data_IF_972433273683
#
_entry.id   IF_972433273683
#
_cell.length_a   1.000
_cell.length_b   1.000
_cell.length_c   1.000
_cell.angle_alpha   90.00
_cell.angle_beta   90.00
_cell.angle_gamma   90.00
#
_symmetry.space_group_name_H-M   'P 1'
#
loop_
_entity.id
_entity.type
_entity.pdbx_description
1 polymer ?
#
# COMPACT_ATOMS: atom_id res chain seq x y z
N UNK A 1 -25.31 16.60 -10.11
CA UNK A 1 -23.74 16.49 -11.29
C UNK A 1 -24.73 17.65 -13.08
N UNK A 2 -24.10 18.33 -13.30
CA UNK A 2 -24.17 18.44 -14.95
C UNK A 2 -23.81 17.36 -15.66
N UNK A 3 -25.24 17.26 -16.56
CA UNK A 3 -24.82 16.13 -17.81
C UNK A 3 -23.20 15.68 -18.69
N UNK A 4 -22.91 16.69 -19.02
CA UNK A 4 -21.29 16.79 -19.73
C UNK A 4 -20.66 16.65 -18.61
N UNK A 5 -20.45 16.92 -16.98
CA UNK A 5 -19.62 15.65 -16.05
C UNK A 5 -20.13 14.53 -16.14
N UNK A 6 -21.16 14.29 -16.40
CA UNK A 6 -21.26 12.48 -15.86
C UNK A 6 -21.04 12.21 -16.89
N UNK A 7 -20.88 12.12 -18.29
CA UNK A 7 -20.42 11.62 -19.22
C UNK A 7 -18.93 11.39 -19.37
N UNK A 8 -17.89 12.00 -18.82
CA UNK A 8 -16.70 11.77 -18.39
C UNK A 8 -16.33 11.14 -17.32
N UNK A 9 -17.09 10.91 -16.58
CA UNK A 9 -17.32 9.80 -15.54
C UNK A 9 -17.49 8.60 -15.84
N UNK A 10 -18.59 8.33 -16.30
CA UNK A 10 -19.26 7.44 -17.25
C UNK A 10 -17.79 6.14 -17.61
N UNK A 11 -17.12 7.30 -17.96
CA UNK A 11 -15.57 6.41 -18.84
C UNK A 11 -14.78 5.69 -17.85
N UNK A 12 -15.13 5.87 -16.69
CA UNK A 12 -14.21 5.51 -15.59
C UNK A 12 -15.31 4.03 -14.81
N UNK A 13 -16.90 4.47 -14.66
CA UNK A 13 -17.24 3.18 -14.07
C UNK A 13 -18.65 3.51 -14.73
N UNK A 14 -18.43 2.08 -15.53
CA UNK A 14 -19.43 2.04 -16.52
C UNK A 14 -21.05 2.13 -15.96
N UNK A 15 -20.61 1.79 -14.22
CA UNK A 15 -22.12 1.47 -13.85
C UNK A 15 -23.25 2.66 -13.50
N UNK A 16 -22.39 3.56 -13.67
CA UNK A 16 -23.12 4.63 -13.64
C UNK A 16 -23.82 4.82 -14.35
N UNK A 17 -23.68 4.60 -16.15
CA UNK A 17 -23.94 4.64 -17.22
C UNK A 17 -25.90 4.02 -17.22
N UNK A 18 -26.00 2.43 -16.22
CA UNK A 18 -27.05 1.78 -15.97
C UNK A 18 -28.32 2.92 -14.95
N UNK A 19 -27.43 3.86 -14.21
CA UNK A 19 -28.36 4.69 -12.95
C UNK A 19 -28.85 5.97 -13.76
N UNK A 20 -28.17 6.21 -15.12
CA UNK A 20 -28.36 7.36 -15.85
C UNK A 20 -28.54 6.91 -17.48
N UNK A 21 -29.23 6.73 -17.68
CA UNK A 21 -29.46 6.34 -19.62
C UNK A 21 -28.94 7.41 -20.37
N UNK A 22 -29.88 8.38 -19.88
CA UNK A 22 -29.77 9.44 -20.86
C UNK A 22 -28.28 11.00 -21.28
N UNK A 23 -27.52 10.18 -21.07
CA UNK A 23 -26.05 11.30 -21.48
C UNK A 23 -25.70 10.72 -22.85
N UNK A 24 -24.76 11.44 -23.26
CA UNK A 24 -24.42 12.26 -24.61
C UNK A 24 -23.36 11.14 -25.19
N UNK A 25 -23.60 10.48 -26.35
CA UNK A 25 -22.23 9.86 -26.65
C UNK A 25 -21.04 9.87 -26.43
N UNK A 26 -20.15 8.69 -25.97
CA UNK A 26 -18.60 9.32 -26.02
C UNK A 26 -17.86 9.80 -26.94
N UNK A 27 -18.00 9.69 -28.53
CA UNK A 27 -17.40 9.98 -29.67
C UNK A 27 -17.48 11.14 -29.75
N UNK A 28 -18.23 11.95 -29.18
CA UNK A 28 -18.74 13.55 -29.44
C UNK A 28 -17.43 14.09 -28.36
N UNK A 29 -16.88 13.88 -27.59
CA UNK A 29 -15.61 14.01 -26.41
C UNK A 29 -14.66 14.35 -27.02
N UNK A 30 -14.34 13.57 -27.63
CA UNK A 30 -12.71 13.49 -28.54
C UNK A 30 -12.73 14.46 -29.37
N UNK A 31 -12.40 15.67 -28.86
CA UNK A 31 -11.53 16.64 -29.41
C UNK A 31 -10.43 17.62 -28.76
N UNK A 32 -10.01 18.32 -29.49
CA UNK A 32 -9.16 19.08 -28.60
C UNK A 32 -9.71 19.73 -26.91
N UNK A 33 -8.48 19.56 -26.16
CA UNK A 33 -9.10 19.57 -24.31
C UNK A 33 -9.58 18.52 -23.87
N UNK A 34 -10.09 17.31 -24.78
CA UNK A 34 -10.57 15.96 -23.98
C UNK A 34 -9.81 15.82 -22.41
N UNK A 35 -8.42 15.59 -22.49
CA UNK A 35 -7.91 15.28 -21.53
C UNK A 35 -8.02 16.36 -20.03
N UNK A 36 -8.28 17.43 -20.72
CA UNK A 36 -8.67 18.98 -19.55
C UNK A 36 -10.15 18.40 -19.63
N UNK A 37 -11.02 18.58 -20.21
CA UNK A 37 -12.38 18.48 -19.91
C UNK A 37 -12.77 17.17 -19.15
N UNK A 38 -12.27 15.94 -19.05
CA UNK A 38 -12.29 14.91 -18.44
C UNK A 38 -11.88 14.88 -16.88
N UNK A 39 -10.37 15.74 -16.48
CA UNK A 39 -9.86 15.79 -15.46
C UNK A 39 -10.87 16.53 -14.51
N UNK A 40 -11.69 17.56 -15.02
CA UNK A 40 -12.42 18.63 -14.85
C UNK A 40 -14.14 17.99 -14.19
N UNK A 41 -14.59 16.67 -15.13
CA UNK A 41 -15.46 16.09 -14.79
C UNK A 41 -15.47 15.26 -13.89
N UNK A 42 -13.67 14.55 -13.60
CA UNK A 42 -13.98 13.95 -12.55
C UNK A 42 -13.82 14.62 -11.09
N UNK A 43 -13.08 15.98 -11.34
CA UNK A 43 -12.91 16.30 -10.18
C UNK A 43 -14.62 16.95 -9.48
N UNK A 44 -15.08 17.92 -10.43
CA UNK A 44 -16.68 18.01 -10.36
C UNK A 44 -17.74 17.11 -9.73
N UNK A 45 -17.39 15.86 -10.08
CA UNK A 45 -17.94 14.58 -9.79
C UNK A 45 -17.56 14.42 -8.49
N UNK A 46 -16.04 14.84 -7.89
CA UNK A 46 -15.82 14.61 -6.46
C UNK A 46 -16.73 15.88 -5.62
N UNK A 47 -16.45 17.27 -6.40
CA UNK A 47 -17.32 17.99 -5.69
C UNK A 47 -18.54 17.95 -5.17
N UNK A 48 -19.31 16.95 -6.33
CA UNK A 48 -20.67 16.87 -6.63
C UNK A 48 -21.14 15.69 -5.19
N UNK A 49 -20.39 14.98 -5.32
CA UNK A 49 -20.36 13.75 -4.10
C UNK A 49 -19.97 14.29 -2.58
N UNK A 50 -18.95 15.10 -2.50
CA UNK A 50 -18.77 15.93 -1.31
C UNK A 50 -19.82 17.20 -0.84
N UNK A 51 -20.60 17.29 -1.78
CA UNK A 51 -21.91 18.68 -1.31
C UNK A 51 -22.79 18.15 -0.17
N UNK A 52 -22.60 18.23 0.94
CA UNK A 52 -23.84 18.41 2.24
C UNK A 52 -23.23 17.22 2.60
N UNK A 53 -22.11 16.11 2.34
CA UNK A 53 -21.72 14.97 2.88
C UNK A 53 -20.60 15.29 4.24
N UNK A 54 -20.30 14.43 4.97
CA UNK A 54 -19.47 14.27 6.08
C UNK A 54 -17.81 14.38 4.66
N UNK A 55 -16.65 15.11 5.86
CA UNK A 55 -15.41 14.33 5.59
C UNK A 55 -15.62 12.85 4.59
N UNK A 56 -14.74 13.16 3.35
CA UNK A 56 -14.57 11.54 2.85
C UNK A 56 -13.17 11.55 2.78
N UNK A 57 -12.78 9.74 2.31
CA UNK A 57 -11.18 9.73 1.72
C UNK A 57 -11.34 9.09 0.70
N UNK A 58 -11.18 9.31 -0.29
CA UNK A 58 -10.44 8.61 -1.01
C UNK A 58 -8.76 7.98 -1.25
N UNK A 59 -8.81 6.50 -1.37
CA UNK A 59 -7.60 5.52 -1.00
C UNK A 59 -7.53 4.86 -2.32
N UNK A 60 -5.73 5.71 -2.45
CA UNK A 60 -5.81 4.74 -3.63
C UNK A 60 -4.87 3.72 -3.67
N UNK A 61 -4.70 2.17 -3.66
CA UNK A 61 -4.06 1.81 -3.28
C UNK A 61 -3.14 1.38 -4.86
N UNK A 62 -1.90 0.31 -4.16
CA UNK A 62 -0.54 0.30 -4.86
C UNK A 62 -0.39 1.87 -6.16
N UNK A 63 -0.08 2.60 -6.37
CA UNK A 63 0.05 3.29 -6.95
C UNK A 63 0.89 3.79 -7.45
N UNK A 64 2.22 2.43 -6.84
CA UNK A 64 3.11 2.64 -7.60
C UNK A 64 3.03 1.39 -9.34
N UNK A 65 1.84 0.94 -9.11
CA UNK A 65 1.74 0.42 -10.66
C UNK A 65 0.74 1.60 -11.45
N UNK A 66 0.42 2.57 -10.95
CA UNK A 66 -0.02 3.36 -12.05
C UNK A 66 0.51 3.75 -13.05
N UNK A 67 -0.20 4.29 -14.34
CA UNK A 67 0.40 4.88 -15.56
C UNK A 67 0.82 6.13 -15.62
N UNK A 68 1.23 6.89 -16.59
CA UNK A 68 1.75 7.49 -16.50
C UNK A 68 0.19 9.23 -16.47
N UNK A 69 -0.99 8.76 -17.10
CA UNK A 69 -2.10 9.73 -17.04
C UNK A 69 -2.93 9.71 -15.94
N UNK A 70 -2.78 7.98 -15.19
CA UNK A 70 -3.30 8.12 -13.53
C UNK A 70 -2.88 9.12 -13.26
N UNK A 71 -1.39 9.12 -12.79
CA UNK A 71 -0.62 9.88 -12.29
C UNK A 71 -0.48 11.46 -12.41
N UNK A 72 -0.91 12.00 -13.93
CA UNK A 72 -1.57 12.93 -14.33
C UNK A 72 -2.94 13.59 -13.77
N UNK A 73 -4.22 12.52 -13.76
CA UNK A 73 -5.53 13.13 -12.83
C UNK A 73 -5.11 12.92 -11.38
N UNK A 74 -4.03 12.16 -10.87
CA UNK A 74 -3.85 12.37 -9.30
C UNK A 74 -3.18 13.91 -9.07
N UNK A 75 -2.30 14.29 -9.80
CA UNK A 75 -1.65 16.00 -9.22
C UNK A 75 -2.72 16.64 -9.45
N UNK A 76 -3.54 16.47 -10.82
CA UNK A 76 -4.65 17.36 -11.04
C UNK A 76 -5.59 17.41 -9.69
N UNK A 77 -6.26 16.49 -9.02
CA UNK A 77 -7.26 16.03 -8.18
C UNK A 77 -6.89 16.86 -7.07
N UNK A 78 -5.23 16.58 -6.36
CA UNK A 78 -4.85 16.89 -5.44
C UNK A 78 -4.83 18.56 -5.41
N UNK A 79 -4.29 19.07 -6.68
CA UNK A 79 -4.41 20.65 -6.58
C UNK A 79 -6.19 21.45 -6.98
N UNK A 80 -6.84 20.49 -7.35
CA UNK A 80 -7.78 20.89 -8.22
C UNK A 80 -9.16 20.57 -6.70
N UNK A 81 -9.00 19.58 -5.58
CA UNK A 81 -10.00 19.54 -4.55
C UNK A 81 -9.02 20.29 -3.15
N UNK A 82 -8.28 20.72 -3.32
CA UNK A 82 -7.46 21.72 -2.20
C UNK A 82 -8.85 22.43 -1.64
N UNK A 83 -8.66 22.06 -0.35
CA UNK A 83 -9.75 22.98 0.85
C UNK A 83 -11.04 22.22 0.71
N UNK A 84 -11.55 21.43 -0.06
CA UNK A 84 -12.41 20.33 0.42
C UNK A 84 -12.48 19.40 1.54
N UNK A 85 -13.28 18.50 2.08
CA UNK A 85 -13.20 17.90 3.13
C UNK A 85 -13.13 16.77 2.06
N UNK A 86 -12.20 16.23 2.15
CA UNK A 86 -12.05 14.96 1.02
C UNK A 86 -10.03 14.40 1.73
N UNK A 87 -10.22 13.76 2.37
CA UNK A 87 -8.33 13.14 2.05
C UNK A 87 -8.04 12.02 0.97
N UNK A 88 -7.35 12.42 0.26
CA UNK A 88 -6.71 11.63 -0.62
C UNK A 88 -5.61 10.96 0.41
N UNK A 89 -5.66 9.35 0.24
CA UNK A 89 -4.26 8.48 0.77
C UNK A 89 -4.07 7.68 -0.19
N UNK A 90 -2.81 7.67 -0.48
CA UNK A 90 -2.42 6.85 -1.79
C UNK A 90 -1.24 6.01 -0.60
N UNK A 91 -1.30 4.48 -1.44
CA UNK A 91 -0.53 3.49 -0.31
C UNK A 91 0.57 3.20 -2.06
N UNK A 92 1.90 3.39 -1.35
CA UNK A 92 2.90 2.94 -2.19
C UNK A 92 4.32 1.93 -1.74
N UNK A 93 4.70 0.96 -1.93
CA UNK A 93 5.82 0.80 -1.95
C UNK A 93 7.11 1.53 -2.32
N UNK A 94 7.87 1.55 -0.90
CA UNK A 94 8.82 2.84 -0.71
C UNK A 94 10.47 2.61 -1.95
N UNK A 95 10.16 1.28 -2.74
CA UNK A 95 11.50 0.92 -3.89
C UNK A 95 11.54 2.46 -4.61
N UNK A 96 13.16 2.60 -4.94
CA UNK A 96 13.16 3.83 -6.16
C UNK A 96 12.32 3.40 -7.24
N UNK A 97 11.18 3.98 -8.06
CA UNK A 97 10.81 4.40 -8.92
C UNK A 97 10.08 5.70 -9.12
N UNK A 98 9.98 5.69 -10.79
CA UNK A 98 9.90 7.08 -11.21
C UNK A 98 8.53 7.28 -10.76
N UNK A 99 8.15 6.70 -10.60
CA UNK A 99 6.47 6.71 -9.72
C UNK A 99 6.81 7.13 -8.49
N UNK A 100 7.11 6.55 -7.47
CA UNK A 100 7.53 6.93 -6.39
C UNK A 100 7.85 8.43 -6.15
N UNK A 101 8.63 8.82 -7.02
CA UNK A 101 9.47 9.99 -7.38
C UNK A 101 8.13 11.33 -7.74
N UNK A 102 7.38 10.82 -8.16
CA UNK A 102 6.45 12.23 -8.77
C UNK A 102 5.27 12.22 -7.64
N UNK A 103 4.75 11.02 -7.06
CA UNK A 103 3.89 11.14 -5.80
C UNK A 103 4.65 11.65 -4.64
N UNK A 104 5.99 11.81 -4.38
CA UNK A 104 6.23 12.51 -3.82
C UNK A 104 6.75 13.87 -4.12
N UNK A 105 6.91 14.55 -4.59
CA UNK A 105 6.97 15.43 -5.98
C UNK A 105 5.66 16.25 -5.19
N UNK A 106 4.11 15.46 -5.29
CA UNK A 106 3.14 16.08 -5.47
C UNK A 106 2.54 16.73 -4.16
N UNK A 107 3.40 15.73 -2.67
CA UNK A 107 3.58 15.75 -1.22
C UNK A 107 4.22 17.29 -1.22
N UNK A 108 5.09 17.42 -1.86
CA UNK A 108 6.52 18.54 -1.80
C UNK A 108 5.78 19.61 -2.60
N UNK A 109 5.14 19.75 -3.54
CA UNK A 109 4.68 21.00 -4.05
C UNK A 109 3.57 21.66 -3.34
N UNK A 110 2.55 20.95 -2.88
CA UNK A 110 1.37 21.46 -2.03
C UNK A 110 1.91 21.61 -0.75
N UNK A 111 3.18 22.01 -0.01
CA UNK A 111 3.74 21.98 1.30
C UNK A 111 3.63 23.82 1.52
N UNK A 112 2.82 24.35 0.88
CA UNK A 112 2.28 25.26 1.65
C UNK A 112 1.61 25.23 2.57
N UNK A 113 1.82 25.20 3.77
CA UNK A 113 2.02 25.03 4.87
C UNK A 113 0.97 23.74 5.64
N UNK A 114 -0.31 23.15 4.60
CA UNK A 114 -0.95 22.37 5.16
C UNK A 114 -1.38 20.93 3.93
N UNK A 115 -0.77 20.61 3.40
CA UNK A 115 -0.85 19.84 1.89
C UNK A 115 0.14 18.56 1.81
N UNK A 116 -0.44 17.84 2.19
CA UNK A 116 0.59 16.73 2.04
C UNK A 116 1.40 16.01 3.24
N UNK A 117 1.01 15.08 3.68
CA UNK A 117 1.98 13.98 4.66
C UNK A 117 2.42 12.81 4.01
N UNK A 118 4.00 12.45 4.01
CA UNK A 118 4.57 10.94 3.40
C UNK A 118 4.72 10.34 5.28
N UNK A 119 4.06 9.45 5.13
CA UNK A 119 4.23 8.54 6.10
C UNK A 119 4.99 7.31 5.58
N UNK A 120 6.68 7.09 6.17
CA UNK A 120 7.07 5.80 5.73
C UNK A 120 6.83 4.37 7.13
N UNK A 121 6.41 3.37 6.63
CA UNK A 121 6.38 2.17 7.80
C UNK A 121 7.72 1.56 7.54
N UNK A 122 7.91 1.73 8.78
CA UNK A 122 9.11 0.54 8.90
C UNK A 122 9.16 -0.53 9.42
N UNK A 123 9.76 -1.81 9.47
CA UNK A 123 9.62 -2.53 10.62
C UNK A 123 9.24 -2.54 12.15
N UNK A 124 8.33 -3.29 12.90
CA UNK A 124 8.08 -3.10 13.81
C UNK A 124 9.19 -3.18 14.96
N UNK A 125 9.76 -2.20 15.94
CA UNK A 125 10.56 -2.45 16.81
C UNK A 125 9.70 -2.93 17.91
N UNK A 126 11.05 -3.29 19.17
CA UNK A 126 10.98 -4.35 20.35
C UNK A 126 9.35 -3.82 20.91
N UNK A 127 9.37 -2.56 21.25
CA UNK A 127 8.11 -1.66 22.03
C UNK A 127 6.73 -2.41 21.04
N UNK A 128 6.52 -1.96 19.62
CA UNK A 128 5.68 -2.31 19.18
C UNK A 128 5.55 -3.77 18.75
N UNK A 129 6.34 -4.71 19.33
CA UNK A 129 6.42 -6.21 18.68
C UNK A 129 5.03 -6.65 20.83
N UNK A 130 5.72 -5.55 21.55
CA UNK A 130 5.16 -5.72 22.81
C UNK A 130 3.85 -5.59 23.11
N UNK A 131 3.48 -4.40 22.54
CA UNK A 131 2.10 -4.25 22.41
C UNK A 131 1.34 -5.04 21.37
N UNK A 132 1.59 -5.68 20.11
CA UNK A 132 0.89 -6.78 19.97
C UNK A 132 1.04 -7.63 20.52
N UNK A 133 1.70 -8.35 21.40
CA UNK A 133 1.79 -9.52 22.65
C UNK A 133 0.81 -9.02 23.29
N UNK A 134 0.33 -7.92 23.81
CA UNK A 134 -0.42 -7.62 24.69
C UNK A 134 -1.50 -7.68 24.55
N UNK A 135 -1.96 -7.17 22.70
CA UNK A 135 -3.40 -6.70 22.25
C UNK A 135 -3.17 -8.43 21.80
N UNK A 136 -2.75 -9.35 21.86
CA UNK A 136 -3.08 -10.52 21.79
C UNK A 136 -3.52 -11.24 22.16
N UNK A 137 -3.44 -10.89 23.50
CA UNK A 137 -4.15 -11.45 25.35
C UNK A 137 -2.61 -12.18 25.60
N UNK A 138 -1.80 -12.40 24.90
CA UNK A 138 -0.38 -13.24 25.43
C UNK A 138 0.38 -12.63 26.18
N UNK A 139 -0.29 -12.66 27.47
CA UNK A 139 0.18 -11.76 28.72
C UNK A 139 1.59 -12.91 29.48
N UNK A 140 1.35 -14.00 29.69
CA UNK A 140 1.90 -14.75 30.44
C UNK A 140 3.37 -15.58 29.63
N UNK A 141 4.07 -14.63 28.60
CA UNK A 141 4.85 -15.43 27.63
C UNK A 141 6.25 -15.74 28.49
N UNK A 142 7.32 -16.21 28.11
CA UNK A 142 8.60 -16.72 28.60
C UNK A 142 9.10 -15.17 28.72
N UNK A 143 10.46 -14.58 30.25
CA UNK A 143 10.80 -13.79 29.45
C UNK A 143 12.09 -13.65 28.12
N UNK A 144 11.81 -12.67 27.17
CA UNK A 144 12.99 -12.91 26.03
C UNK A 144 11.92 -12.84 25.01
N UNK A 145 10.82 -13.49 24.61
CA UNK A 145 9.44 -13.69 24.13
C UNK A 145 9.17 -12.99 23.21
N UNK A 146 9.55 -12.17 23.28
CA UNK A 146 9.84 -10.38 22.56
C UNK A 146 10.99 -9.81 21.66
N UNK A 147 12.07 -10.43 22.34
CA UNK A 147 13.42 -10.55 21.45
C UNK A 147 13.36 -11.33 20.42
N UNK A 148 12.57 -12.85 20.74
CA UNK A 148 12.87 -13.94 20.00
C UNK A 148 11.68 -13.89 19.01
N UNK A 149 10.56 -12.91 19.04
CA UNK A 149 9.09 -12.84 18.13
C UNK A 149 10.00 -11.91 17.16
N UNK A 150 11.19 -11.04 17.63
CA UNK A 150 11.59 -10.10 16.72
C UNK A 150 12.53 -10.87 15.97
N UNK A 151 13.61 -11.24 16.39
CA UNK A 151 14.75 -12.04 15.64
C UNK A 151 14.03 -13.36 14.51
N UNK A 152 12.68 -13.45 15.08
CA UNK A 152 11.91 -14.65 13.89
C UNK A 152 11.07 -14.15 12.48
N UNK A 153 10.63 -13.00 13.43
CA UNK A 153 9.97 -12.37 12.00
C UNK A 153 10.57 -11.13 11.52
N UNK A 154 11.90 -10.08 12.39
CA UNK A 154 12.60 -9.26 11.34
C UNK A 154 11.66 -7.98 11.71
N UNK A 155 10.54 -8.02 12.73
CA UNK A 155 9.68 -6.94 12.80
C UNK A 155 8.23 -6.68 11.70
N UNK A 156 8.47 -7.89 10.97
CA UNK A 156 7.87 -7.97 9.62
C UNK A 156 6.06 -7.95 10.10
N UNK A 157 5.39 -7.22 10.05
CA UNK A 157 3.92 -7.05 10.72
C UNK A 157 2.94 -8.08 10.21
N UNK A 158 3.12 -8.43 9.07
CA UNK A 158 2.29 -10.18 8.75
C UNK A 158 2.97 -11.37 9.48
N UNK A 159 4.59 -11.70 9.15
CA UNK A 159 4.93 -12.51 10.35
C UNK A 159 4.56 -12.54 11.74
N UNK A 160 4.64 -11.57 12.30
CA UNK A 160 4.84 -11.17 13.40
C UNK A 160 3.24 -11.74 14.15
N UNK A 161 2.17 -11.49 13.11
CA UNK A 161 0.97 -12.12 13.53
C UNK A 161 0.84 -13.48 13.05
N UNK A 162 1.31 -14.19 12.04
CA UNK A 162 1.10 -15.75 11.80
C UNK A 162 1.96 -16.25 13.27
N UNK A 163 3.34 -15.66 13.33
CA UNK A 163 3.85 -16.15 14.75
C UNK A 163 3.03 -16.28 16.22
N UNK A 164 2.02 -14.98 16.46
CA UNK A 164 1.59 -14.84 17.37
C UNK A 164 0.31 -15.51 17.60
N UNK A 165 -0.36 -15.96 16.48
CA UNK A 165 -1.59 -17.22 15.90
C UNK A 165 -0.76 -18.22 16.29
N UNK A 166 0.07 -19.11 16.14
CA UNK A 166 1.12 -19.89 16.35
C UNK A 166 1.70 -20.16 17.84
N UNK A 167 1.47 -19.15 18.43
CA UNK A 167 1.68 -19.00 19.84
C UNK A 167 0.52 -19.22 20.77
N UNK A 168 -0.43 -18.58 20.69
CA UNK A 168 -1.69 -18.93 21.48
C UNK A 168 -2.54 -20.25 20.87
N UNK A 169 -2.15 -20.94 19.75
CA UNK A 169 -2.76 -22.16 19.59
C UNK A 169 -2.06 -23.53 20.18
N UNK A 170 -0.26 -23.00 19.82
CA UNK A 170 0.63 -24.16 20.42
C UNK A 170 1.72 -24.04 21.63
N UNK A 171 1.79 -22.53 22.10
CA UNK A 171 2.37 -22.44 22.70
C UNK A 171 3.90 -21.84 22.33
N UNK A 172 4.66 -20.98 22.93
CA UNK A 172 6.01 -20.42 23.24
C UNK A 172 6.71 -22.11 23.00
N UNK A 173 7.87 -22.09 22.11
CA UNK A 173 8.99 -23.28 21.86
C UNK A 173 9.83 -22.54 23.37
N UNK A 174 10.08 -24.02 23.93
CA UNK A 174 10.54 -23.88 25.15
C UNK A 174 12.32 -23.98 25.05
N UNK A 175 13.06 -22.45 25.41
CA UNK A 175 14.57 -22.67 25.56
C UNK A 175 14.93 -22.72 24.54
N UNK A 176 15.89 -22.61 23.67
CA UNK A 176 16.49 -22.48 22.49
C UNK A 176 16.21 -23.66 21.09
N UNK A 177 14.85 -24.19 21.76
CA UNK A 177 13.76 -25.59 20.85
C UNK A 177 13.66 -24.66 18.98
N UNK A 178 14.22 -24.79 18.00
CA UNK A 178 13.55 -24.17 16.87
C UNK A 178 12.50 -23.74 16.85
N UNK A 179 12.29 -22.74 16.29
CA UNK A 179 10.38 -22.71 16.19
C UNK A 179 10.19 -22.61 15.07
N UNK A 180 9.22 -23.67 15.02
CA UNK A 180 8.33 -24.57 13.63
C UNK A 180 7.97 -23.02 12.90
N UNK A 181 8.57 -22.92 11.84
CA UNK A 181 8.00 -21.94 10.71
C UNK A 181 5.99 -21.55 10.30
N UNK A 182 5.47 -21.15 10.98
CA UNK A 182 4.15 -20.97 10.65
C UNK A 182 4.02 -21.26 9.14
N UNK A 183 2.74 -22.24 8.73
CA UNK A 183 2.19 -22.58 7.21
C UNK A 183 2.56 -21.48 6.19
N UNK A 184 1.57 -20.10 6.62
CA UNK A 184 1.23 -19.29 5.90
C UNK A 184 2.54 -18.37 5.66
N UNK A 185 3.48 -18.15 6.93
CA UNK A 185 4.71 -18.02 6.47
C UNK A 185 5.55 -18.64 5.33
N UNK A 186 5.65 -19.95 5.60
CA UNK A 186 6.31 -20.47 4.57
C UNK A 186 6.19 -20.47 2.95
N UNK A 187 5.10 -20.39 3.25
CA UNK A 187 4.08 -20.16 2.00
C UNK A 187 4.44 -19.04 1.23
N UNK A 188 4.44 -17.87 1.97
CA UNK A 188 4.70 -16.72 1.63
C UNK A 188 5.92 -16.78 1.02
N UNK A 189 7.11 -17.28 1.56
CA UNK A 189 8.32 -17.87 1.25
C UNK A 189 8.75 -18.34 0.43
N UNK A 190 8.10 -19.64 -0.03
CA UNK A 190 8.24 -20.46 -1.23
C UNK A 190 7.57 -19.60 -1.86
N UNK A 191 6.52 -18.93 -2.05
CA UNK A 191 6.14 -18.04 -3.05
C UNK A 191 7.01 -17.35 -4.02
N UNK A 192 7.64 -16.61 -2.80
CA UNK A 192 9.39 -15.37 -3.04
C UNK A 192 10.12 -16.19 -3.83
N UNK A 193 10.57 -17.52 -3.74
CA UNK A 193 11.56 -17.97 -4.13
C UNK A 193 11.39 -19.04 -5.20
N UNK A 194 10.16 -19.14 -5.46
CA UNK A 194 9.67 -19.89 -6.86
C UNK A 194 9.81 -18.57 -7.83
N UNK A 195 8.98 -17.25 -7.19
CA UNK A 195 9.48 -15.64 -8.18
C UNK A 195 10.29 -15.60 -8.72
N UNK A 196 11.41 -16.02 -8.34
CA UNK A 196 13.17 -15.50 -8.85
C UNK A 196 13.60 -16.50 -9.39
N UNK A 197 14.13 -15.85 -10.73
CA UNK A 197 14.82 -16.74 -12.04
C UNK A 197 15.70 -17.72 -10.92
N UNK A 198 16.09 -18.58 -11.75
CA UNK A 198 17.05 -19.86 -11.22
C UNK A 198 18.23 -19.52 -10.70
N UNK A 199 18.95 -18.46 -11.31
CA UNK A 199 20.40 -17.81 -10.96
C UNK A 199 20.11 -17.35 -9.80
N UNK A 200 19.21 -16.61 -9.20
CA UNK A 200 19.01 -16.02 -8.32
C UNK A 200 18.71 -16.70 -7.26
N UNK A 201 17.91 -18.35 -7.21
CA UNK A 201 17.56 -19.47 -6.43
C UNK A 201 18.90 -19.80 -5.93
N UNK A 202 19.60 -20.04 -7.32
CA UNK A 202 21.17 -20.61 -6.39
C UNK A 202 21.60 -19.49 -5.65
N UNK A 203 21.77 -18.64 -5.63
CA UNK A 203 22.49 -17.60 -4.93
C UNK A 203 21.64 -17.62 -3.52
N UNK A 204 20.67 -17.47 -4.02
CA UNK A 204 19.57 -17.63 -2.22
C UNK A 204 19.92 -18.77 -1.39
N UNK A 205 20.24 -20.35 -2.44
CA UNK A 205 20.49 -21.14 -1.42
C UNK A 205 21.88 -21.27 -0.75
N UNK A 206 23.11 -20.73 -1.71
CA UNK A 206 24.68 -20.31 -1.11
C UNK A 206 24.49 -19.46 0.20
N UNK A 207 24.05 -18.28 -0.05
CA UNK A 207 23.68 -17.16 0.73
C UNK A 207 22.58 -17.99 2.32
N UNK A 208 22.08 -18.72 2.15
CA UNK A 208 21.22 -19.72 2.85
C UNK A 208 21.82 -20.11 4.26
N UNK A 209 23.06 -20.97 3.09
CA UNK A 209 24.29 -21.66 3.83
C UNK A 209 25.34 -20.87 4.90
N UNK A 210 25.50 -19.78 4.02
CA UNK A 210 26.22 -18.59 5.05
C UNK A 210 25.67 -17.98 6.70
N UNK A 211 24.51 -17.82 6.83
CA UNK A 211 23.35 -17.23 7.26
C UNK A 211 22.88 -16.25 7.51
N UNK A 212 22.13 -15.81 7.87
CA UNK A 212 21.08 -14.54 8.58
C UNK A 212 21.65 -13.27 7.96
N UNK A 213 23.09 -12.98 8.18
CA UNK A 213 23.67 -11.60 7.55
C UNK A 213 25.29 -12.43 7.05
N UNK A 214 25.49 -11.75 6.01
CA UNK A 214 26.62 -11.98 5.68
C UNK A 214 26.97 -10.62 4.12
N UNK A 215 28.28 -10.45 4.02
CA UNK A 215 28.62 -9.46 3.15
C UNK A 215 28.42 -9.77 2.04
N UNK A 216 28.28 -8.95 0.75
CA UNK A 216 27.39 -9.63 -0.43
C UNK A 216 28.98 -10.17 -1.40
N UNK A 217 30.17 -9.28 -1.09
CA UNK A 217 31.10 -10.29 -1.33
C UNK A 217 31.31 -11.52 -0.99
N UNK A 218 30.52 -12.27 -0.02
CA UNK A 218 30.43 -13.96 0.09
C UNK A 218 30.52 -14.28 -0.53
N UNK A 219 29.65 -13.93 -1.75
CA UNK A 219 28.58 -14.88 -2.24
C UNK A 219 29.98 -14.92 -3.55
N UNK A 220 31.05 -15.92 -3.49
CA UNK A 220 31.65 -16.36 -4.98
C UNK A 220 31.27 -17.66 -5.54
#
# INVERSE_FOLDING_TARGET
LPDIWLNEVRRLTPEIADLHPNGVDSSDLDGPGAPARFFEGIAQAFLAALAGMPPGVLLLDDVQWADEATLDLLAFLVRRLRGQPLMILATMRSEHSATADRVRGLVVENTGSESGTAIFLDRLGADAVGELVAQANLHNLPPGSVDRLLEETEGLPLFLVEYLASVDTAGMPAGDEPWQLPRSVRQVLEARVNAVSDMSRQLLAAAAVIGRSFAFDSLH
#
